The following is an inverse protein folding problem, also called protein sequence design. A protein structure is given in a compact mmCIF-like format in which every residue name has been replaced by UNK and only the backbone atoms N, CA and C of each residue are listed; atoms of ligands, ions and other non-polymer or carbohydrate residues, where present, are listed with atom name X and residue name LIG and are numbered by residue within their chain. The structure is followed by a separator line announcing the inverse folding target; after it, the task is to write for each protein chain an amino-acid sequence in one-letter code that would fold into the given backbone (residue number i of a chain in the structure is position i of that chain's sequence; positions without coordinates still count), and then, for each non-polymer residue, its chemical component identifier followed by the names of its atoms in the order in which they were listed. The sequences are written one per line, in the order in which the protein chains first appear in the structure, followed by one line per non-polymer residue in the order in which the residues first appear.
data_IF_413120240871
#
_entry.id   IF_413120240871
#
_cell.length_a   1.000
_cell.length_b   1.000
_cell.length_c   1.000
_cell.angle_alpha   90.00
_cell.angle_beta   90.00
_cell.angle_gamma   90.00
#
_symmetry.space_group_name_H-M   'P 1'
#
loop_
_entity.id
_entity.type
_entity.pdbx_description
1 polymer ?
#
# COMPACT_ATOMS: atom_id res chain seq x y z
N UNK A 1 -20.33 -12.15 -14.97
CA UNK A 1 -19.01 -12.25 -13.82
C UNK A 1 -17.16 -11.25 -13.99
N UNK A 2 -17.20 -10.55 -13.22
CA UNK A 2 -16.43 -10.34 -12.63
C UNK A 2 -14.98 -10.81 -12.83
N UNK A 3 -13.92 -10.17 -13.92
CA UNK A 3 -12.68 -11.13 -13.81
C UNK A 3 -11.47 -10.13 -12.73
N UNK A 4 -10.89 -10.94 -11.49
CA UNK A 4 -10.33 -10.68 -10.99
C UNK A 4 -8.75 -9.94 -11.80
N UNK A 5 -7.89 -9.13 -11.34
CA UNK A 5 -6.58 -8.60 -12.10
C UNK A 5 -5.43 -9.47 -11.26
N UNK A 6 -4.62 -10.12 -11.72
CA UNK A 6 -4.14 -11.00 -11.33
C UNK A 6 -2.17 -10.36 -11.36
N UNK A 7 -1.93 -10.79 -10.40
CA UNK A 7 -0.37 -10.11 -9.98
C UNK A 7 0.91 -11.33 -10.37
N UNK A 8 1.27 -11.26 -11.83
CA UNK A 8 2.11 -11.98 -11.89
C UNK A 8 3.63 -11.62 -12.21
N UNK A 9 4.69 -12.26 -12.84
CA UNK A 9 6.07 -11.90 -12.92
C UNK A 9 5.82 -10.48 -14.21
N UNK A 10 5.47 -11.30 -15.12
CA UNK A 10 5.43 -9.94 -15.92
C UNK A 10 4.27 -8.30 -16.07
N UNK A 11 3.27 -8.21 -14.81
CA UNK A 11 3.02 -7.22 -14.67
C UNK A 11 2.86 -6.33 -13.20
N UNK A 12 3.71 -7.74 -12.40
CA UNK A 12 4.59 -7.22 -11.11
C UNK A 12 5.81 -6.43 -10.70
N UNK A 13 6.67 -7.23 -11.77
CA UNK A 13 8.24 -7.29 -11.55
C UNK A 13 8.38 -5.78 -11.73
N UNK A 14 8.04 -4.75 -12.18
CA UNK A 14 8.21 -3.25 -12.28
C UNK A 14 7.90 -2.39 -11.21
N UNK A 15 6.04 -2.25 -12.11
CA UNK A 15 5.25 -1.26 -11.47
C UNK A 15 4.94 -1.22 -10.29
N UNK A 16 4.53 -2.79 -9.99
CA UNK A 16 4.02 -3.35 -8.83
C UNK A 16 5.07 -3.05 -7.43
N UNK A 17 6.76 -3.13 -7.94
CA UNK A 17 7.57 -3.30 -6.81
C UNK A 17 7.86 -1.75 -6.80
N UNK A 18 7.68 -0.62 -7.60
CA UNK A 18 8.10 0.37 -8.12
C UNK A 18 7.23 1.09 -6.56
N UNK A 19 5.56 0.73 -6.94
CA UNK A 19 4.83 1.58 -5.81
C UNK A 19 4.99 1.06 -4.54
N UNK A 20 5.34 -0.07 -4.42
CA UNK A 20 5.44 -0.61 -3.28
C UNK A 20 7.00 -0.14 -2.24
N UNK A 21 7.74 0.17 -3.03
CA UNK A 21 8.80 1.11 -2.31
C UNK A 21 8.18 2.63 -2.16
N UNK A 22 7.77 3.13 -3.08
CA UNK A 22 6.98 4.43 -3.04
C UNK A 22 6.47 4.87 -1.93
N UNK A 23 5.29 3.84 -1.38
CA UNK A 23 4.22 3.46 -0.57
C UNK A 23 5.42 3.32 0.62
N UNK A 24 6.03 2.70 0.65
CA UNK A 24 7.36 2.61 2.02
C UNK A 24 8.26 3.27 2.42
N UNK A 25 8.47 4.28 1.22
CA UNK A 25 9.44 5.72 1.55
C UNK A 25 8.12 6.69 2.58
N UNK A 26 7.25 6.55 1.63
CA UNK A 26 6.18 7.73 2.41
C UNK A 26 5.86 7.16 4.00
N UNK A 27 5.93 5.94 4.27
CA UNK A 27 5.65 5.22 5.61
C UNK A 27 6.97 5.67 6.38
N UNK A 28 8.04 5.97 5.51
CA UNK A 28 9.30 6.06 6.65
C UNK A 28 9.11 7.61 7.02
N UNK A 29 9.07 8.46 6.00
CA UNK A 29 8.72 9.76 6.40
C UNK A 29 7.68 9.98 7.63
N UNK A 30 6.45 9.44 7.50
CA UNK A 30 5.61 9.80 8.50
C UNK A 30 6.09 9.04 9.86
N UNK A 31 6.63 7.94 9.39
CA UNK A 31 7.35 7.40 11.13
C UNK A 31 8.56 8.57 11.45
N UNK A 32 9.35 9.18 10.96
CA UNK A 32 9.88 10.05 11.14
C UNK A 32 9.49 11.32 11.95
N UNK A 33 8.27 12.26 11.39
CA UNK A 33 7.48 12.88 11.44
C UNK A 33 6.71 13.26 13.28
N UNK A 34 6.68 11.45 13.11
CA UNK A 34 5.75 11.46 13.96
C UNK A 34 5.77 10.37 14.87
N UNK A 35 7.07 9.95 14.93
CA UNK A 35 7.77 8.50 15.85
C UNK A 35 6.95 7.83 16.03
N UNK A 36 5.71 7.83 15.00
CA UNK A 36 4.91 6.16 16.02
C UNK A 36 5.75 4.84 15.13
N UNK A 37 5.25 3.74 15.62
CA UNK A 37 5.55 2.46 15.13
C UNK A 37 5.15 1.84 14.09
N UNK A 38 5.88 0.77 13.97
CA UNK A 38 5.38 -0.20 12.65
C UNK A 38 3.99 -0.18 12.88
N UNK A 39 3.46 -0.82 13.95
CA UNK A 39 2.39 -1.14 14.15
C UNK A 39 0.86 -0.32 13.81
N UNK A 40 1.68 1.17 14.05
CA UNK A 40 0.75 2.82 13.78
C UNK A 40 0.90 2.38 11.93
N UNK A 41 1.70 2.06 11.71
CA UNK A 41 1.77 2.36 9.95
C UNK A 41 1.07 1.45 8.97
N UNK A 42 0.62 -0.15 10.07
CA UNK A 42 0.35 -1.16 9.93
C UNK A 42 -1.03 -0.65 9.72
N UNK A 43 -1.64 0.05 10.76
CA UNK A 43 -3.10 0.60 10.98
C UNK A 43 -3.66 1.47 9.86
N UNK A 44 -3.06 2.33 9.53
CA UNK A 44 -2.74 3.23 8.37
C UNK A 44 -3.06 2.08 7.39
N UNK A 45 -2.58 1.81 6.66
CA UNK A 45 -1.98 1.18 5.53
C UNK A 45 -3.86 0.18 5.39
N UNK A 46 -4.11 -0.20 6.48
CA UNK A 46 -5.74 -1.25 6.82
C UNK A 46 -6.60 -0.44 6.28
N UNK A 47 -6.41 0.78 7.04
CA UNK A 47 -7.52 1.67 6.84
C UNK A 47 -7.62 2.13 5.60
N UNK A 48 -6.96 2.67 4.71
CA UNK A 48 -6.81 2.65 3.35
C UNK A 48 -7.07 1.90 2.36
N UNK A 49 -6.81 0.57 2.51
CA UNK A 49 -7.72 -0.72 2.08
C UNK A 49 -9.01 -0.88 2.34
N UNK A 50 -9.58 -0.74 3.40
CA UNK A 50 -10.73 -0.62 3.98
C UNK A 50 -11.28 0.31 2.86
N UNK A 51 -11.33 1.73 2.94
CA UNK A 51 -11.73 2.44 2.72
C UNK A 51 -11.59 2.28 1.13
N UNK A 52 -10.64 1.89 0.18
CA UNK A 52 -10.71 1.81 -1.13
C UNK A 52 -11.81 0.10 -1.70
N UNK A 53 -12.10 -0.60 -0.94
CA UNK A 53 -12.97 -1.44 -0.78
C UNK A 53 -14.42 -1.15 -0.98
N UNK A 54 -14.31 0.49 0.70
CA UNK A 54 -15.81 0.96 0.89
C UNK A 54 -16.35 1.73 -0.12
N UNK A 55 -15.34 2.76 -1.07
CA UNK A 55 -15.67 3.65 -1.54
C UNK A 55 -14.82 3.45 -3.01
N UNK A 56 -13.93 2.66 -3.03
CA UNK A 56 -13.12 2.70 -4.13
C UNK A 56 -11.68 3.80 -4.41
N UNK A 57 -11.31 3.91 -5.25
CA UNK A 57 -10.45 5.25 -4.94
C UNK A 57 -11.18 6.62 -5.88
#
# INVERSE_FOLDING_TARGET
MSERFEWDDTNSSGIWWSTNLSIRDECNLLKEDTQCEDSDIVELLRSIAQNIEDNGL
#
